data_IF_349270566022
#
_entry.id   IF_349270566022
#
_cell.length_a   1.000
_cell.length_b   1.000
_cell.length_c   1.000
_cell.angle_alpha   90.00
_cell.angle_beta   90.00
_cell.angle_gamma   90.00
#
_symmetry.space_group_name_H-M   'P 1'
#
loop_
_entity.id
_entity.type
_entity.pdbx_description
1 polymer ?
#
# COMPACT_ATOMS: atom_id res chain seq x y z
N UNK A 1 -12.89 -18.25 5.76
CA UNK A 1 -12.31 -16.41 5.14
C UNK A 1 -11.77 -15.95 6.54
N UNK A 2 -11.91 -15.93 7.86
CA UNK A 2 -11.10 -15.47 8.49
C UNK A 2 -9.82 -15.60 9.33
N UNK A 3 -9.40 -16.61 8.45
CA UNK A 3 -7.88 -16.87 8.67
C UNK A 3 -6.91 -15.99 7.92
N UNK A 4 -7.29 -15.45 7.10
CA UNK A 4 -6.23 -14.85 6.59
C UNK A 4 -6.40 -13.43 5.62
N UNK A 5 -7.02 -12.67 7.13
CA UNK A 5 -7.03 -11.37 7.14
C UNK A 5 -5.66 -10.76 7.82
N UNK A 6 -4.92 -9.86 6.35
CA UNK A 6 -3.61 -9.42 7.16
C UNK A 6 -3.85 -8.12 7.71
N UNK A 7 -3.01 -8.23 8.99
CA UNK A 7 -3.45 -7.06 10.12
C UNK A 7 -3.17 -6.03 9.30
N UNK A 8 -2.66 -5.54 8.02
CA UNK A 8 -2.51 -3.96 7.36
C UNK A 8 -3.64 -3.91 6.71
N UNK A 9 -4.99 -4.64 6.22
CA UNK A 9 -6.34 -4.63 5.83
C UNK A 9 -7.18 -4.11 6.92
N UNK A 10 -6.68 -5.07 8.24
CA UNK A 10 -7.96 -4.54 9.56
C UNK A 10 -7.20 -3.44 9.48
N UNK A 11 -6.62 -2.93 9.82
CA UNK A 11 -5.73 -1.69 10.22
C UNK A 11 -6.35 -0.30 8.90
N UNK A 12 -6.10 -1.02 7.73
CA UNK A 12 -6.79 -0.17 6.77
C UNK A 12 -8.59 0.53 6.81
N UNK A 13 -9.52 -0.87 7.22
CA UNK A 13 -10.91 -0.88 7.66
C UNK A 13 -11.08 0.60 9.01
N UNK A 14 -10.17 -0.08 9.88
CA UNK A 14 -10.30 0.77 11.15
C UNK A 14 -10.34 1.92 10.77
N UNK A 15 -9.40 2.43 9.84
CA UNK A 15 -9.25 4.00 9.58
C UNK A 15 -9.74 4.26 8.35
N UNK A 16 -10.33 3.75 8.01
CA UNK A 16 -11.36 3.90 6.89
C UNK A 16 -12.63 4.10 7.60
N UNK A 17 -13.06 3.32 8.38
CA UNK A 17 -13.98 3.31 9.10
C UNK A 17 -15.14 3.44 7.83
N UNK A 18 -15.57 2.47 7.02
CA UNK A 18 -16.32 2.74 5.94
C UNK A 18 -17.84 2.71 6.19
N UNK A 19 -18.73 3.04 5.39
CA UNK A 19 -19.72 3.39 5.58
C UNK A 19 -20.80 3.26 4.44
N UNK A 20 -22.04 3.10 4.39
CA UNK A 20 -22.93 2.67 3.28
C UNK A 20 -23.42 3.68 2.33
N UNK A 21 -22.68 4.59 2.84
CA UNK A 21 -23.24 5.76 1.38
C UNK A 21 -21.90 6.03 0.82
N UNK A 22 -20.79 5.67 1.36
CA UNK A 22 -19.52 6.11 0.77
C UNK A 22 -19.10 5.46 -0.60
N UNK A 23 -18.86 6.58 -1.25
CA UNK A 23 -18.35 6.11 -2.75
C UNK A 23 -16.73 5.92 -2.56
N UNK A 24 -16.04 5.14 -2.76
CA UNK A 24 -14.43 4.51 -2.78
C UNK A 24 -13.80 4.59 -3.93
N UNK A 25 -13.16 5.46 -3.86
CA UNK A 25 -11.68 5.36 -4.93
C UNK A 25 -10.39 4.18 -4.43
N UNK A 26 -10.08 3.25 -4.84
CA UNK A 26 -9.38 2.25 -4.66
C UNK A 26 -7.96 2.63 -5.49
N UNK A 27 -6.71 4.08 -4.98
CA UNK A 27 -6.15 4.49 -5.65
C UNK A 27 -4.75 3.52 -5.98
N UNK A 28 -4.27 3.18 -7.02
CA UNK A 28 -3.36 2.14 -7.79
C UNK A 28 -3.64 0.78 -6.92
N UNK A 29 -4.46 0.10 -7.40
CA UNK A 29 -5.60 -0.71 -6.47
C UNK A 29 -5.11 -1.93 -6.80
N UNK A 30 -3.73 -1.97 -7.89
CA UNK A 30 -3.41 -3.75 -8.41
C UNK A 30 -4.32 -4.39 -8.19
N UNK A 31 -4.25 -5.99 -7.87
CA UNK A 31 -5.74 -6.69 -7.85
C UNK A 31 -6.68 -6.41 -6.62
N UNK A 32 -7.22 -5.06 -6.21
CA UNK A 32 -8.39 -5.01 -5.50
C UNK A 32 -7.81 -5.19 -3.66
N UNK A 33 -7.03 -5.33 -3.29
CA UNK A 33 -7.23 -6.01 -2.20
C UNK A 33 -7.79 -5.17 -1.45
N UNK A 34 -7.14 -3.47 -1.03
CA UNK A 34 -7.90 -2.59 -0.44
C UNK A 34 -9.33 -2.07 -0.76
N UNK A 35 -9.67 -2.03 -2.04
CA UNK A 35 -11.03 -2.04 -2.00
C UNK A 35 -12.23 -3.02 -1.99
N UNK A 36 -11.75 -4.24 -1.80
CA UNK A 36 -12.44 -5.25 -1.64
C UNK A 36 -12.39 -5.22 -0.26
N UNK A 37 -11.66 -5.25 0.59
CA UNK A 37 -11.65 -4.93 2.85
C UNK A 37 -12.77 -3.92 2.88
N UNK A 38 -13.00 -2.76 1.79
CA UNK A 38 -14.29 -1.86 2.34
C UNK A 38 -15.48 -2.24 1.44
N UNK A 39 -15.28 -2.97 0.21
CA UNK A 39 -16.50 -3.21 -0.60
C UNK A 39 -17.85 -3.60 0.12
N UNK A 40 -17.87 -4.66 0.99
CA UNK A 40 -19.04 -4.95 1.62
C UNK A 40 -19.75 -3.64 2.66
N UNK A 41 -19.12 -2.87 2.97
CA UNK A 41 -19.69 -1.67 3.95
C UNK A 41 -19.67 -0.64 3.14
N UNK A 42 -19.69 -0.22 2.05
CA UNK A 42 -19.44 0.94 1.41
C UNK A 42 -20.57 0.52 0.22
N UNK A 43 -21.36 1.98 -0.66
CA UNK A 43 -21.88 2.08 -1.88
C UNK A 43 -21.24 1.38 -2.60
N UNK A 44 -20.29 2.07 -3.39
CA UNK A 44 -19.51 1.72 -4.65
C UNK A 44 -18.28 1.98 -4.40
N UNK A 45 -17.25 1.16 -5.02
CA UNK A 45 -15.99 0.66 -5.17
C UNK A 45 -14.98 1.43 -6.36
N UNK A 46 -14.35 1.83 -7.26
CA UNK A 46 -13.57 2.33 -8.15
C UNK A 46 -12.41 1.99 -8.09
N UNK A 47 -11.97 0.87 -8.41
CA UNK A 47 -10.65 0.09 -8.04
C UNK A 47 -9.93 0.58 -9.61
N UNK A 48 -9.47 1.56 -9.26
CA UNK A 48 -8.05 2.57 -10.26
C UNK A 48 -6.83 2.10 -10.31
N UNK A 49 -6.02 1.46 -11.40
CA UNK A 49 -5.00 1.45 -12.03
C UNK A 49 -4.04 1.61 -13.13
N UNK A 50 -2.91 1.79 -13.26
CA UNK A 50 -2.11 1.99 -14.69
C UNK A 50 -1.70 0.54 -15.04
N UNK A 51 -2.08 -0.48 -14.43
CA UNK A 51 -1.73 -2.07 -14.96
C UNK A 51 -3.10 -2.63 -15.45
N UNK A 52 -2.92 -2.41 -16.55
CA UNK A 52 -4.24 -3.20 -17.16
C UNK A 52 -3.78 -4.79 -17.03
N UNK A 53 -3.01 -5.30 -16.37
CA UNK A 53 -2.77 -7.04 -16.09
C UNK A 53 -3.24 -7.13 -14.68
N UNK A 54 -3.06 -6.36 -13.63
CA UNK A 54 -3.58 -6.32 -12.37
C UNK A 54 -5.16 -5.85 -12.37
N UNK A 55 -5.55 -5.06 -13.16
CA UNK A 55 -6.82 -4.60 -13.29
C UNK A 55 -7.83 -6.35 -13.61
N UNK A 56 -7.36 -7.03 -14.56
CA UNK A 56 -8.05 -8.17 -15.29
C UNK A 56 -7.82 -9.08 -13.96
N UNK A 57 -6.69 -9.22 -13.14
CA UNK A 57 -6.52 -10.18 -11.73
C UNK A 57 -7.69 -9.93 -10.77
N UNK A 58 -7.49 -8.42 -10.42
CA UNK A 58 -9.03 -7.78 -9.85
C UNK A 58 -10.07 -8.33 -10.21
N UNK A 59 -10.39 -8.16 -11.59
CA UNK A 59 -11.61 -8.10 -12.08
C UNK A 59 -12.29 -9.82 -11.47
N UNK A 60 -11.12 -10.73 -11.91
CA UNK A 60 -11.77 -12.01 -11.71
C UNK A 60 -11.83 -12.35 -10.34
N UNK A 61 -10.60 -11.71 -9.43
CA UNK A 61 -11.20 -12.00 -7.67
C UNK A 61 -12.11 -11.45 -7.35
N UNK A 62 -12.54 -10.19 -7.64
CA UNK A 62 -13.78 -9.77 -7.25
C UNK A 62 -15.25 -10.66 -7.85
N UNK A 63 -15.17 -11.42 -8.87
CA UNK A 63 -16.31 -12.24 -9.07
C UNK A 63 -16.18 -13.61 -8.76
N UNK A 64 -15.23 -14.19 -8.51
CA UNK A 64 -14.79 -15.25 -7.60
C UNK A 64 -15.38 -15.07 -6.06
N UNK A 65 -15.32 -13.77 -5.74
CA UNK A 65 -15.69 -13.34 -4.08
C UNK A 65 -17.04 -12.78 -4.72
N UNK A 66 -18.00 -12.55 -5.33
CA UNK A 66 -18.96 -12.23 -5.43
C UNK A 66 -19.30 -10.54 -5.16
N UNK A 67 -17.91 -9.70 -5.35
CA UNK A 67 -18.27 -8.66 -5.08
C UNK A 67 -19.02 -7.70 -6.19
N UNK A 68 -20.34 -7.40 -6.86
CA UNK A 68 -20.93 -6.63 -7.43
C UNK A 68 -20.79 -5.20 -7.72
N UNK A 69 -20.27 -4.70 -6.67
CA UNK A 69 -20.31 -3.36 -6.73
C UNK A 69 -19.01 -2.77 -6.20
N UNK A 70 -17.74 -3.57 -7.16
CA UNK A 70 -16.09 -3.11 -7.45
C UNK A 70 -16.13 -2.81 -8.90
N UNK A 71 -16.25 -2.19 -9.38
CA UNK A 71 -15.32 -1.27 -10.88
C UNK A 71 -14.18 -1.01 -10.56
N UNK A 72 -13.38 -1.72 -12.49
CA UNK A 72 -12.21 -1.66 -12.79
C UNK A 72 -11.89 -0.63 -13.18
N UNK A 73 -11.36 0.15 -13.21
CA UNK A 73 -10.57 1.28 -14.64
C UNK A 73 -9.41 1.61 -14.67
N UNK A 74 -8.49 1.25 -15.93
CA UNK A 74 -7.46 1.84 -16.65
C UNK A 74 -7.10 3.47 -16.20
N UNK A 75 -6.24 4.09 -15.62
CA UNK A 75 -6.02 5.58 -15.14
C UNK A 75 -5.06 5.79 -15.65
N UNK A 76 -4.59 6.92 -15.59
CA UNK A 76 -3.26 7.89 -15.77
C UNK A 76 -3.38 8.24 -13.99
N UNK A 77 -2.53 7.83 -13.24
CA UNK A 77 -2.74 7.94 -11.91
C UNK A 77 -2.50 9.34 -11.28
N UNK A 78 -1.89 10.27 -12.32
CA UNK A 78 -1.43 11.77 -11.91
C UNK A 78 -2.05 12.34 -12.83
N UNK A 79 -3.32 11.81 -13.24
CA UNK A 79 -4.14 12.69 -14.23
C UNK A 79 -5.85 12.12 -14.08
N UNK A 80 -6.05 12.00 -12.84
CA UNK A 80 -7.62 11.20 -12.88
C UNK A 80 -8.67 11.80 -13.85
N UNK A 81 -9.44 10.31 -14.39
CA UNK A 81 -10.39 10.87 -14.82
C UNK A 81 -12.26 11.11 -14.40
N UNK A 82 -11.77 11.80 -13.14
CA UNK A 82 -12.93 11.84 -12.55
C UNK A 82 -12.90 13.41 -11.97
N UNK A 83 -14.62 13.95 -11.50
CA UNK A 83 -14.83 15.25 -11.63
C UNK A 83 -14.26 15.00 -10.05
N UNK A 84 -14.01 16.96 -10.20
CA UNK A 84 -13.90 17.37 -8.86
C UNK A 84 -15.07 16.36 -7.64
N UNK A 85 -13.96 16.00 -6.36
CA UNK A 85 -14.80 15.51 -5.17
C UNK A 85 -15.93 14.81 -5.46
N UNK A 86 -15.33 13.73 -6.26
CA UNK A 86 -16.50 12.76 -6.53
C UNK A 86 -16.51 11.58 -5.56
N UNK A 87 -15.26 11.69 -4.80
CA UNK A 87 -15.36 10.46 -3.79
C UNK A 87 -15.71 10.78 -2.38
N UNK A 88 -16.00 10.08 -1.58
CA UNK A 88 -16.21 10.13 0.10
C UNK A 88 -15.24 9.55 0.74
N UNK A 89 -14.35 8.45 0.17
CA UNK A 89 -13.31 7.56 0.62
C UNK A 89 -12.44 7.76 -0.62
N UNK A 90 -10.73 7.53 0.21
CA UNK A 90 -9.79 6.90 -1.03
C UNK A 90 -9.32 5.57 -0.17
N UNK A 91 -8.78 5.36 -0.30
CA UNK A 91 -7.87 3.93 -0.15
C UNK A 91 -6.87 4.14 -1.01
N UNK A 92 -5.05 3.94 -0.11
CA UNK A 92 -4.47 3.97 -0.94
C UNK A 92 -3.28 3.01 -0.26
N UNK A 93 -3.25 2.04 -0.46
CA UNK A 93 -2.20 1.13 -0.19
C UNK A 93 -1.14 0.39 -0.75
N UNK A 94 -0.12 -0.06 -0.02
CA UNK A 94 1.71 -0.40 -0.49
C UNK A 94 1.88 0.15 -2.20
N UNK A 95 1.48 1.78 -2.36
CA UNK A 95 1.54 2.30 -3.88
C UNK A 95 2.62 3.75 -3.50
N UNK A 96 2.39 4.28 -2.47
CA UNK A 96 3.41 5.53 -2.37
C UNK A 96 4.90 5.49 -2.65
N UNK A 97 5.30 4.35 -2.08
CA UNK A 97 6.52 3.86 -2.23
C UNK A 97 7.08 3.61 -3.80
N UNK A 98 6.25 3.25 -4.51
CA UNK A 98 6.63 2.72 -5.48
C UNK A 98 6.55 4.19 -6.97
N UNK A 99 5.67 5.40 -6.12
CA UNK A 99 5.73 6.39 -7.20
C UNK A 99 6.39 7.53 -7.55
N UNK A 100 6.86 7.90 -8.36
CA UNK A 100 7.72 8.84 -9.29
C UNK A 100 7.69 10.06 -8.50
N UNK A 101 6.28 10.42 -8.68
CA UNK A 101 5.97 11.99 -8.17
C UNK A 101 4.60 11.75 -6.99
N UNK A 102 5.22 11.42 -5.76
CA UNK A 102 3.73 11.39 -4.85
C UNK A 102 3.03 12.52 -4.88
N UNK A 103 3.57 13.89 -4.28
CA UNK A 103 3.13 14.91 -4.39
C UNK A 103 1.93 15.45 -5.20
N UNK A 104 2.38 15.08 -6.57
CA UNK A 104 1.52 14.68 -7.79
C UNK A 104 0.26 14.32 -7.85
N UNK A 105 0.22 12.72 -7.19
CA UNK A 105 -0.16 11.66 -6.73
C UNK A 105 -1.43 12.37 -5.78
N UNK A 106 -0.80 12.76 -4.72
CA UNK A 106 -2.03 13.10 -3.58
C UNK A 106 -2.37 14.65 -3.83
N UNK A 107 -2.14 15.39 -4.76
CA UNK A 107 -2.62 16.35 -5.41
C UNK A 107 -4.48 15.84 -6.02
N UNK A 108 -4.05 14.73 -7.00
CA UNK A 108 -5.07 14.72 -7.54
C UNK A 108 -6.15 13.77 -6.70
N UNK A 109 -5.46 13.12 -5.62
CA UNK A 109 -6.08 12.63 -4.69
C UNK A 109 -7.02 13.62 -4.09
N UNK A 110 -6.46 14.53 -3.56
CA UNK A 110 -7.28 15.57 -2.97
C UNK A 110 -7.98 16.44 -4.22
N UNK A 111 -7.98 16.63 -5.25
CA UNK A 111 -8.88 17.05 -5.92
C UNK A 111 -10.20 16.13 -6.04
N UNK A 112 -9.89 14.89 -6.27
CA UNK A 112 -11.04 14.07 -6.33
C UNK A 112 -11.79 13.38 -4.91
N UNK A 113 -11.35 14.13 -4.01
CA UNK A 113 -12.15 14.30 -2.41
C UNK A 113 -13.14 14.69 -2.34
N UNK A 114 -14.51 14.15 -1.85
CA UNK A 114 -15.36 15.46 -1.70
C UNK A 114 -14.90 16.10 -0.17
N UNK A 115 -15.98 17.37 0.14
CA UNK A 115 -15.31 17.58 1.27
C UNK A 115 -15.93 16.99 2.32
N UNK A 116 -15.15 17.03 3.73
CA UNK A 116 -15.86 16.21 4.59
C UNK A 116 -15.29 14.69 4.15
N UNK A 117 -14.84 14.58 3.23
CA UNK A 117 -14.38 13.25 2.77
C UNK A 117 -12.94 13.00 3.51
N UNK A 118 -12.43 11.37 3.34
CA UNK A 118 -11.11 11.15 3.62
C UNK A 118 -10.27 10.43 2.84
N UNK A 119 -9.02 10.13 3.12
CA UNK A 119 -8.14 9.16 2.59
C UNK A 119 -7.42 8.38 3.44
N UNK A 120 -7.62 7.50 3.27
CA UNK A 120 -6.59 6.12 4.18
C UNK A 120 -5.08 5.56 3.64
N UNK A 121 -4.10 6.01 3.76
CA UNK A 121 -2.78 5.79 3.48
C UNK A 121 -2.25 4.66 3.90
N UNK A 122 -1.89 3.41 3.84
CA UNK A 122 -1.19 2.70 3.94
C UNK A 122 0.17 2.37 3.14
N UNK A 123 1.07 2.34 3.76
CA UNK A 123 2.63 2.16 3.19
C UNK A 123 3.52 1.85 3.75
N UNK A 124 4.96 0.22 3.55
CA UNK A 124 6.03 -0.15 4.22
C UNK A 124 6.59 1.29 4.66
N UNK A 125 6.95 1.74 5.79
CA UNK A 125 7.94 2.59 6.41
C UNK A 125 9.64 1.95 6.84
N UNK A 126 10.09 2.78 7.36
CA UNK A 126 11.74 2.69 7.56
C UNK A 126 11.93 3.33 8.85
N UNK A 127 12.93 3.03 9.85
CA UNK A 127 13.60 4.02 10.58
C UNK A 127 14.80 4.32 9.91
N UNK A 128 15.36 5.06 11.02
CA UNK A 128 17.22 5.58 10.75
C UNK A 128 17.68 4.37 10.44
N UNK A 129 17.79 3.12 11.00
CA UNK A 129 18.83 2.06 11.54
C UNK A 129 18.19 1.58 9.33
N UNK A 130 17.04 0.87 9.31
CA UNK A 130 16.81 -0.15 7.94
C UNK A 130 16.68 1.06 6.99
N UNK A 131 16.38 2.01 7.04
CA UNK A 131 16.53 3.15 5.75
C UNK A 131 17.46 2.63 4.28
N UNK A 132 18.50 2.73 4.12
CA UNK A 132 19.35 2.10 3.47
C UNK A 132 19.07 0.91 3.02
N UNK A 133 19.81 0.25 4.19
CA UNK A 133 19.61 -1.63 3.98
C UNK A 133 18.16 -2.26 3.35
N UNK A 134 17.09 -1.47 3.74
CA UNK A 134 15.89 -2.23 3.20
C UNK A 134 15.12 -1.82 1.89
N UNK A 135 15.59 -0.30 1.67
CA UNK A 135 15.88 0.50 0.40
C UNK A 135 16.32 -0.19 -0.31
N UNK A 136 17.68 -0.31 -0.43
CA UNK A 136 18.47 -0.92 -1.38
C UNK A 136 17.86 -2.61 -2.03
N UNK A 137 17.33 -3.44 -1.49
CA UNK A 137 16.92 -4.34 -0.80
C UNK A 137 15.37 -4.93 -1.81
N UNK A 138 14.63 -3.62 -1.34
CA UNK A 138 13.12 -3.00 -2.42
C UNK A 138 13.47 -2.97 -3.22
N UNK A 139 14.53 -2.32 -4.32
CA UNK A 139 15.07 -1.91 -5.54
C UNK A 139 14.93 -3.31 -6.18
N UNK A 140 16.14 -3.95 -5.75
CA UNK A 140 16.59 -5.40 -6.37
C UNK A 140 15.31 -6.36 -5.98
N UNK A 141 14.21 -6.01 -4.87
CA UNK A 141 13.15 -7.20 -6.00
C UNK A 141 12.13 -6.45 -6.66
N UNK A 142 11.91 -5.21 -6.63
CA UNK A 142 10.62 -4.24 -6.81
C UNK A 142 11.30 -3.13 -7.76
N UNK A 143 11.86 -3.39 -9.39
CA UNK A 143 12.03 -2.23 -10.48
C UNK A 143 11.25 -1.25 -10.03
N UNK A 144 10.25 -1.24 -10.08
CA UNK A 144 9.25 0.46 -9.47
C UNK A 144 9.32 0.83 -8.48
N UNK A 145 10.46 0.27 -7.62
CA UNK A 145 10.38 0.85 -5.93
C UNK A 145 11.07 2.06 -6.27
N UNK A 146 10.51 3.50 -5.39
CA UNK A 146 11.37 4.46 -5.59
C UNK A 146 11.65 4.52 -4.19
N UNK A 147 11.40 4.63 -3.29
CA UNK A 147 11.43 4.57 -1.53
C UNK A 147 10.37 4.62 -0.55
N UNK A 148 10.39 3.43 0.26
CA UNK A 148 10.59 3.17 1.47
C UNK A 148 10.78 4.66 2.03
N UNK A 149 9.28 5.47 3.00
CA UNK A 149 9.85 6.66 3.69
C UNK A 149 9.83 6.71 5.11
N UNK A 150 10.44 7.36 6.07
CA UNK A 150 10.77 7.53 7.36
C UNK A 150 8.89 8.29 7.24
N UNK A 151 8.07 7.52 8.54
CA UNK A 151 7.18 8.38 9.10
C UNK A 151 7.13 9.70 8.77
N UNK A 152 8.37 10.44 9.52
CA UNK A 152 8.37 11.87 9.18
C UNK A 152 8.02 12.69 7.33
N UNK A 153 8.73 11.27 7.30
CA UNK A 153 9.13 12.63 5.59
C UNK A 153 7.37 11.74 4.77
N UNK A 154 7.28 10.91 5.51
CA UNK A 154 5.48 10.61 4.75
C UNK A 154 5.01 11.52 5.33
N UNK A 155 4.72 11.96 6.47
CA UNK A 155 4.04 12.95 7.17
C UNK A 155 3.82 14.52 6.33
N UNK A 156 5.38 15.06 5.90
CA UNK A 156 6.14 16.27 5.40
C UNK A 156 5.69 16.06 3.86
N UNK A 157 4.77 14.64 3.58
CA UNK A 157 4.05 14.59 1.77
C UNK A 157 3.09 14.88 1.95
N UNK A 158 2.74 14.37 2.96
CA UNK A 158 1.22 14.32 2.82
C UNK A 158 0.79 15.68 3.20
N UNK A 159 1.16 16.42 4.16
CA UNK A 159 1.06 17.85 4.75
C UNK A 159 1.29 18.90 3.33
N UNK A 160 2.59 18.77 2.67
CA UNK A 160 2.83 19.44 1.50
C UNK A 160 1.49 19.33 0.86
N UNK A 161 0.92 18.29 0.46
CA UNK A 161 -0.24 18.25 -0.63
C UNK A 161 -1.78 18.89 0.14
N UNK A 162 -1.22 19.12 1.11
CA UNK A 162 -2.69 19.81 1.47
C UNK A 162 -3.11 19.04 2.41
N UNK A 163 -3.11 17.88 3.09
CA UNK A 163 -3.70 16.99 3.69
C UNK A 163 -3.34 17.15 5.23
N UNK A 164 -4.31 16.92 6.58
CA UNK A 164 -4.27 16.82 7.62
C UNK A 164 -4.21 15.52 8.19
N UNK A 165 -3.32 15.05 8.93
CA UNK A 165 -3.08 14.31 9.81
C UNK A 165 -3.92 13.79 10.78
N UNK A 166 -5.19 13.03 10.51
CA UNK A 166 -5.93 13.14 11.64
C UNK A 166 -5.70 11.77 12.46
N UNK A 167 -5.15 10.72 12.32
CA UNK A 167 -4.65 9.27 13.20
C UNK A 167 -3.77 9.10 12.53
N UNK A 168 -2.85 8.50 12.99
CA UNK A 168 -1.76 7.80 12.73
C UNK A 168 -1.44 6.51 13.28
N UNK A 169 -1.77 5.48 12.77
CA UNK A 169 -1.05 3.81 13.49
C UNK A 169 -0.03 3.23 12.83
N UNK A 170 0.43 2.23 13.04
CA UNK A 170 1.99 1.22 12.55
C UNK A 170 1.08 -0.22 13.13
N UNK A 171 1.43 -0.96 11.92
CA UNK A 171 1.56 -2.34 12.54
C UNK A 171 2.67 -2.82 11.98
N UNK A 172 3.21 -3.81 12.60
CA UNK A 172 4.08 -4.70 12.66
C UNK A 172 3.94 -5.69 11.47
N UNK A 173 4.78 -5.77 10.47
CA UNK A 173 4.54 -7.08 9.66
C UNK A 173 5.76 -8.07 9.56
N UNK A 174 5.24 -9.24 9.83
CA UNK A 174 6.50 -10.18 9.93
C UNK A 174 6.16 -10.95 8.16
N UNK A 175 7.24 -11.19 7.64
CA UNK A 175 6.91 -12.30 6.05
C UNK A 175 8.30 -13.50 5.87
N UNK A 176 8.13 -14.29 5.63
CA UNK A 176 8.73 -15.37 4.58
C UNK A 176 9.61 -14.46 4.02
N UNK A 177 10.52 -14.82 3.42
CA UNK A 177 11.38 -14.49 2.66
C UNK A 177 10.89 -14.78 1.13
N UNK A 178 10.94 -16.05 0.84
CA UNK A 178 10.31 -16.75 -0.06
C UNK A 178 9.36 -16.35 -0.56
N UNK A 179 7.93 -16.26 0.09
CA UNK A 179 6.62 -15.76 -0.40
C UNK A 179 6.64 -14.18 -0.70
N UNK A 180 7.51 -13.51 0.14
CA UNK A 180 7.85 -12.16 -0.45
C UNK A 180 8.21 -12.37 -1.67
N UNK A 181 9.17 -13.25 -2.18
CA UNK A 181 9.85 -12.40 -3.38
C UNK A 181 9.24 -13.42 -4.65
N UNK A 182 8.41 -14.18 -4.04
CA UNK A 182 7.68 -14.99 -5.46
C UNK A 182 6.20 -14.16 -5.78
N UNK A 183 5.85 -13.27 -4.53
CA UNK A 183 4.64 -12.29 -4.77
C UNK A 183 5.12 -11.19 -5.80
N UNK A 184 6.49 -10.67 -5.63
CA UNK A 184 6.32 -9.88 -7.33
C UNK A 184 7.33 -10.84 -8.28
N UNK A 185 7.25 -12.12 -8.11
CA UNK A 185 7.80 -12.74 -9.44
C UNK A 185 9.37 -12.61 -9.19
N UNK A 186 10.06 -12.43 -8.45
CA UNK A 186 11.57 -12.35 -8.57
C UNK A 186 12.31 -13.10 -9.70
N UNK A 187 12.93 -13.31 -10.45
CA UNK A 187 13.55 -14.23 -10.99
C UNK A 187 14.60 -14.52 -9.94
N UNK A 188 14.98 -15.92 -10.16
CA UNK A 188 15.97 -17.11 -9.19
C UNK A 188 17.34 -16.14 -8.58
N UNK A 189 18.16 -15.75 -9.83
CA UNK A 189 19.38 -15.07 -9.68
C UNK A 189 19.08 -13.77 -8.49
N UNK A 190 18.01 -12.88 -8.89
CA UNK A 190 18.21 -12.06 -8.09
C UNK A 190 17.49 -12.45 -6.38
N UNK A 191 16.47 -13.57 -6.31
CA UNK A 191 16.57 -14.09 -5.53
C UNK A 191 17.16 -14.48 -4.68
N UNK A 192 18.65 -14.95 -5.11
CA UNK A 192 19.45 -15.76 -4.56
C UNK A 192 20.53 -14.27 -4.01
N UNK A 193 20.96 -13.76 -4.90
CA UNK A 193 21.15 -12.24 -4.24
C UNK A 193 20.49 -11.50 -2.85
N UNK A 194 19.24 -11.45 -3.11
CA UNK A 194 18.70 -10.95 -1.77
C UNK A 194 18.65 -11.91 -0.92
N UNK A 195 18.59 -13.06 -0.78
CA UNK A 195 19.21 -14.03 -0.02
C UNK A 195 20.41 -13.64 0.68
N UNK A 196 21.39 -13.63 -0.44
CA UNK A 196 23.05 -13.11 -0.07
C UNK A 196 23.12 -11.70 0.92
N UNK A 197 21.90 -10.73 0.34
CA UNK A 197 22.14 -9.66 1.36
C UNK A 197 21.50 -9.39 2.70
N UNK A 198 20.32 -10.78 2.71
CA UNK A 198 19.62 -10.31 4.25
C UNK A 198 20.91 -11.36 5.07
N UNK A 199 21.35 -12.23 4.56
CA UNK A 199 22.49 -12.89 5.44
C UNK A 199 23.62 -11.66 6.10
N UNK A 200 23.87 -10.76 5.25
CA UNK A 200 25.16 -10.03 5.26
C UNK A 200 24.93 -8.79 6.01
N UNK A 201 23.59 -8.37 6.15
CA UNK A 201 22.75 -7.47 6.91
C UNK A 201 23.92 -7.16 7.71
N UNK A 202 23.89 -5.65 8.48
CA UNK A 202 24.35 -5.30 10.03
C UNK A 202 23.32 -5.92 11.07
N UNK A 203 24.39 -6.22 12.16
CA UNK A 203 23.23 -7.06 12.81
C UNK A 203 22.36 -5.67 13.44
N UNK A 204 22.67 -5.08 14.17
CA UNK A 204 21.75 -3.76 14.39
C UNK A 204 20.08 -3.81 13.01
N UNK A 205 20.88 -3.71 12.37
CA UNK A 205 19.93 -3.95 10.93
C UNK A 205 19.06 -5.31 11.02
N UNK A 206 19.58 -6.44 11.26
CA UNK A 206 18.86 -7.44 11.58
C UNK A 206 17.89 -7.31 13.00
N UNK A 207 18.81 -6.87 13.75
CA UNK A 207 17.92 -6.57 15.05
C UNK A 207 16.51 -6.09 15.17
N UNK A 208 17.14 -4.58 14.34
CA UNK A 208 15.60 -3.80 13.47
C UNK A 208 14.15 -4.66 12.54
N UNK A 209 14.71 -5.16 11.78
CA UNK A 209 13.48 -5.99 11.12
C UNK A 209 13.98 -7.32 11.47
N UNK A 210 13.81 -8.25 12.80
CA UNK A 210 13.52 -9.33 13.22
C UNK A 210 14.02 -10.38 12.50
N UNK A 211 15.40 -10.49 11.75
CA UNK A 211 15.86 -11.21 10.66
C UNK A 211 16.10 -12.48 11.70
N UNK A 212 14.99 -13.58 10.79
CA UNK A 212 15.35 -14.69 11.29
C UNK A 212 15.59 -16.00 10.77
N UNK A 213 16.90 -16.83 11.13
CA UNK A 213 17.03 -17.61 9.96
C UNK A 213 17.05 -19.21 10.28
N UNK A 214 16.43 -19.81 9.47
CA UNK A 214 16.45 -21.08 9.76
C UNK A 214 16.62 -22.10 8.84
N UNK A 215 16.73 -23.42 8.88
CA UNK A 215 17.31 -24.17 8.09
C UNK A 215 16.62 -24.26 6.74
N UNK A 216 15.37 -24.02 6.37
CA UNK A 216 14.50 -23.69 5.20
C UNK A 216 14.27 -22.40 4.68
N UNK A 217 14.00 -21.06 5.56
CA UNK A 217 13.89 -19.97 5.28
C UNK A 217 13.95 -19.05 6.39
N UNK A 218 14.45 -17.86 4.88
CA UNK A 218 14.76 -16.27 6.27
C UNK A 218 13.02 -15.44 6.60
N UNK A 219 12.81 -15.00 7.74
CA UNK A 219 11.73 -14.13 8.10
C UNK A 219 12.05 -13.13 8.65
N UNK A 220 11.35 -12.00 8.00
CA UNK A 220 12.10 -10.84 8.25
C UNK A 220 10.55 -9.80 8.70
N UNK A 221 10.84 -8.93 9.25
CA UNK A 221 9.64 -8.12 10.06
C UNK A 221 10.12 -6.32 9.53
N UNK A 222 9.05 -5.51 9.09
CA UNK A 222 8.93 -4.06 8.79
C UNK A 222 7.30 -3.53 9.17
N UNK A 223 7.73 -2.24 9.43
CA UNK A 223 6.46 -1.54 9.71
C UNK A 223 5.77 -0.40 8.95
N UNK A 224 4.56 -0.86 8.94
CA UNK A 224 3.56 -0.60 7.67
C UNK A 224 2.86 0.81 8.38
N UNK A 225 2.93 1.95 8.28
CA UNK A 225 2.01 2.86 8.39
C UNK A 225 0.39 3.28 7.87
N UNK A 226 -0.07 3.45 8.66
CA UNK A 226 -1.30 3.53 8.35
C UNK A 226 -1.84 5.28 8.80
N UNK A 227 -2.41 5.83 7.77
CA UNK A 227 -2.63 7.45 7.89
C UNK A 227 -4.01 7.55 7.71
N UNK A 228 -5.14 8.30 8.64
CA UNK A 228 -6.41 8.92 7.90
C UNK A 228 -5.84 10.44 7.61
N UNK A 229 -6.16 10.69 6.84
CA UNK A 229 -5.96 11.68 5.84
C UNK A 229 -7.07 12.65 6.35
N UNK A 230 -7.17 14.32 6.03
CA UNK A 230 -8.29 14.75 5.46
C UNK A 230 -8.04 16.07 5.02
N UNK A 231 -8.73 16.67 4.01
CA UNK A 231 -8.03 17.75 3.74
C UNK A 231 -7.73 19.58 4.85
N UNK A 232 -6.90 19.81 4.55
CA UNK A 232 -6.49 20.92 5.58
C UNK A 232 -7.67 22.20 5.13
#
# INVERSE_FOLDING_TARGET
MEEMREASLDLLVDLARPASHDTVLDYATGAGMAGFAVAPDVAAVEAADELPDLLEEGQRLAAELGLINVAFTLVDLYALPYADRAFSLIVCRNALHLLPEPATALAEMQRVLSSGGRVVLLDPVVDETTDKAFNEIARLREPAHRRHYRVQELDAIVESAGFVVKRHDTVRRTIDLDYWLQAAAVPRSKADLIRGRFKSLPVDVQACMDVAFSDKSISFSFDVAGLRLERA
#
